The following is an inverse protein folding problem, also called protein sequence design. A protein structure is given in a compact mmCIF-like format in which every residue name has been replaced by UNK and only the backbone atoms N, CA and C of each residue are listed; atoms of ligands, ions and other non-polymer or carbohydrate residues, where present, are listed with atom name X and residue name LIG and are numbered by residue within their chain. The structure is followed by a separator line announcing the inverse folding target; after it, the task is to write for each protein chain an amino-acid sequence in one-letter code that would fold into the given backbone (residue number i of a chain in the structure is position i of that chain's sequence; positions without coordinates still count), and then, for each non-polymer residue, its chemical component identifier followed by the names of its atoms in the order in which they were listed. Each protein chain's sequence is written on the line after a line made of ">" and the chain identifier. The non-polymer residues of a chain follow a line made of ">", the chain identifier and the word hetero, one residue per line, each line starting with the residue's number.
data_IF_934838195845
#
_entry.id   IF_934838195845
#
_cell.length_a   1.000
_cell.length_b   1.000
_cell.length_c   1.000
_cell.angle_alpha   90.00
_cell.angle_beta   90.00
_cell.angle_gamma   90.00
#
_symmetry.space_group_name_H-M   'P 1'
#
loop_
_entity.id
_entity.type
_entity.pdbx_description
1 polymer ?
#
# COMPACT_ATOMS: atom_id res chain seq x y z
N UNK A 1 -5.59 5.10 12.24
CA UNK A 1 -5.20 3.72 12.21
C UNK A 1 -3.86 3.47 12.69
N UNK A 2 -3.64 2.68 13.62
CA UNK A 2 -1.95 2.11 13.32
C UNK A 2 -1.67 1.21 13.07
N UNK A 3 -2.51 0.10 12.92
CA UNK A 3 -2.43 -0.71 12.19
C UNK A 3 -2.87 -0.93 10.48
N UNK A 4 -1.94 -0.98 9.34
CA UNK A 4 -2.10 -0.75 8.24
C UNK A 4 -1.97 -1.92 7.20
N UNK A 5 -2.82 -2.06 6.67
CA UNK A 5 -2.27 -3.58 5.75
C UNK A 5 -2.33 -3.30 4.22
N UNK A 6 -2.73 -2.09 3.52
CA UNK A 6 -2.55 -1.86 2.29
C UNK A 6 -1.46 -1.72 1.88
N UNK A 7 -1.48 -2.04 0.25
CA UNK A 7 -0.51 -1.38 -0.60
C UNK A 7 -0.32 0.30 -1.02
N UNK A 8 -1.31 0.42 -0.80
CA UNK A 8 -1.84 2.03 -0.66
C UNK A 8 -1.75 2.27 0.80
N UNK A 9 -1.01 3.79 0.47
CA UNK A 9 -0.87 4.59 2.05
C UNK A 9 -2.41 5.51 2.21
N UNK A 10 -3.57 5.71 3.08
CA UNK A 10 -4.21 6.33 3.21
C UNK A 10 -3.74 7.22 4.24
N UNK A 11 -4.00 8.56 4.03
CA UNK A 11 -3.76 9.71 4.83
C UNK A 11 -4.56 10.47 5.54
N UNK A 12 -4.86 9.30 7.16
CA UNK A 12 -6.05 9.40 7.97
C UNK A 12 -5.37 8.60 9.39
N UNK A 13 -5.08 9.69 10.05
CA UNK A 13 -5.40 8.71 12.00
C UNK A 13 -6.21 8.25 12.43
N UNK A 14 -6.08 7.64 13.81
CA UNK A 14 -7.11 6.89 14.48
C UNK A 14 -8.59 8.04 14.65
N UNK A 15 -7.69 9.26 14.88
CA UNK A 15 -8.86 10.61 15.29
C UNK A 15 -9.55 11.14 14.49
N UNK A 16 -9.02 10.64 13.29
CA UNK A 16 -10.33 10.92 12.21
C UNK A 16 -8.94 12.40 11.32
N UNK A 17 -8.09 12.76 11.75
CA UNK A 17 -7.63 13.75 10.57
C UNK A 17 -6.66 13.31 9.78
N UNK A 18 -6.36 13.80 8.86
CA UNK A 18 -5.81 13.25 7.15
C UNK A 18 -6.86 14.25 6.03
N UNK A 19 -5.99 13.86 5.29
CA UNK A 19 -6.23 14.69 4.23
C UNK A 19 -7.24 13.49 3.09
N UNK A 20 -7.19 12.39 3.46
CA UNK A 20 -7.87 11.18 2.83
C UNK A 20 -7.23 10.70 1.36
N UNK A 21 -5.96 11.53 1.39
CA UNK A 21 -5.24 11.55 0.12
C UNK A 21 -4.15 9.97 0.19
N UNK A 22 -3.90 9.41 -0.76
CA UNK A 22 -3.79 7.90 -1.30
C UNK A 22 -2.14 8.02 -1.55
N UNK A 23 -1.58 7.33 -1.32
CA UNK A 23 -0.32 7.33 -2.07
C UNK A 23 -0.02 5.75 -1.89
N UNK A 24 1.22 5.53 -3.28
CA UNK A 24 1.79 4.50 -3.09
C UNK A 24 2.67 4.31 -1.83
N UNK A 25 3.11 2.53 -1.45
CA UNK A 25 3.87 2.21 -0.97
C UNK A 25 5.11 1.55 -1.55
N UNK A 26 5.86 1.01 -1.32
CA UNK A 26 7.18 0.43 -1.58
C UNK A 26 6.27 -0.81 -1.90
N UNK A 27 6.08 -1.61 -1.34
CA UNK A 27 4.88 -2.85 -1.23
C UNK A 27 4.11 -2.77 -2.97
N UNK A 28 3.66 -1.49 -3.16
CA UNK A 28 2.59 -1.53 -4.28
C UNK A 28 3.50 -2.20 -5.49
N UNK A 29 5.15 -1.63 -5.65
CA UNK A 29 5.19 -1.74 -6.69
C UNK A 29 6.14 -3.54 -6.80
N UNK A 30 5.93 -3.61 -5.69
CA UNK A 30 6.62 -5.12 -5.51
C UNK A 30 5.13 -6.20 -5.73
N UNK A 31 3.90 -6.07 -5.16
CA UNK A 31 2.97 -6.89 -5.42
C UNK A 31 2.63 -6.56 -7.20
N UNK A 32 3.04 -5.32 -7.96
CA UNK A 32 2.23 -4.94 -8.99
C UNK A 32 3.76 -5.89 -10.08
N UNK A 33 4.82 -6.41 -9.80
CA UNK A 33 5.46 -6.77 -9.67
C UNK A 33 5.24 -8.96 -9.85
N UNK A 34 5.01 -8.96 -8.79
CA UNK A 34 4.48 -9.99 -8.77
C UNK A 34 2.83 -10.68 -9.51
N UNK A 35 2.21 -9.74 -9.82
CA UNK A 35 1.01 -10.06 -10.51
C UNK A 35 1.51 -9.94 -12.08
N UNK A 36 2.57 -9.54 -12.49
CA UNK A 36 3.36 -9.27 -13.89
C UNK A 36 3.67 -10.44 -14.24
N UNK A 37 4.41 -10.87 -13.33
CA UNK A 37 5.61 -12.07 -13.35
C UNK A 37 4.72 -13.14 -13.53
N UNK A 38 3.35 -13.30 -13.01
CA UNK A 38 2.35 -14.12 -12.35
C UNK A 38 2.94 -14.84 -11.25
N UNK A 39 3.62 -14.39 -10.59
CA UNK A 39 4.02 -14.97 -9.19
C UNK A 39 5.41 -15.64 -9.15
N UNK A 40 6.00 -15.21 -10.26
CA UNK A 40 7.26 -16.36 -10.63
C UNK A 40 8.50 -15.27 -10.08
N UNK A 41 8.12 -13.55 -9.88
CA UNK A 41 9.19 -12.62 -9.24
C UNK A 41 8.37 -12.51 -8.06
N UNK A 42 9.45 -13.30 -6.97
CA UNK A 42 8.73 -12.61 -5.40
C UNK A 42 10.00 -11.66 -4.99
N UNK A 43 11.28 -11.50 -5.24
CA UNK A 43 12.79 -11.23 -4.88
C UNK A 43 12.46 -9.35 -4.43
#
# INVERSE_FOLDING_TARGET
>A
MKKRYGFIYVDKDNEGNGTLARSRKKSFAWYQQVIASNGENLS
#
